data_IF_335502428464
#
_entry.id   IF_335502428464
#
_cell.length_a   1.000
_cell.length_b   1.000
_cell.length_c   1.000
_cell.angle_alpha   90.00
_cell.angle_beta   90.00
_cell.angle_gamma   90.00
#
_symmetry.space_group_name_H-M   'P 1'
#
loop_
_entity.id
_entity.type
_entity.pdbx_description
1 polymer ?
#
# COMPACT_ATOMS: atom_id res chain seq x y z
N UNK A 1 16.51 8.17 -3.45
CA UNK A 1 15.52 8.88 -4.39
C UNK A 1 14.31 9.23 -3.50
N UNK A 2 13.90 10.55 -3.36
CA UNK A 2 12.51 11.22 -3.04
C UNK A 2 11.88 11.47 -3.95
N UNK A 3 10.55 11.02 -3.89
CA UNK A 3 9.35 11.17 -4.77
C UNK A 3 9.03 11.84 -3.70
N UNK A 4 8.80 13.65 -3.97
CA UNK A 4 7.98 14.28 -3.99
C UNK A 4 6.83 14.73 -4.40
N UNK A 5 6.35 13.53 -5.02
CA UNK A 5 4.95 13.38 -5.39
C UNK A 5 4.21 12.31 -5.20
N UNK A 6 4.35 11.20 -4.08
CA UNK A 6 4.00 10.27 -3.44
C UNK A 6 3.01 9.86 -3.89
N UNK A 7 1.99 10.43 -3.78
CA UNK A 7 0.27 10.17 -3.85
C UNK A 7 -0.39 10.63 -5.42
N UNK A 8 0.83 11.47 -5.77
CA UNK A 8 0.32 11.20 -7.64
C UNK A 8 0.58 9.57 -7.96
N UNK A 9 1.52 9.36 -7.88
CA UNK A 9 2.39 7.77 -8.40
C UNK A 9 1.74 6.65 -7.83
N UNK A 10 0.68 6.55 -6.53
CA UNK A 10 -0.38 5.31 -6.07
C UNK A 10 -1.68 5.28 -6.50
N UNK A 11 -2.09 5.82 -7.42
CA UNK A 11 -3.16 6.02 -7.65
C UNK A 11 -3.26 4.48 -8.86
N UNK A 12 -4.65 3.65 -8.58
CA UNK A 12 -4.54 2.35 -9.60
C UNK A 12 -4.35 2.36 -10.96
N UNK A 13 -4.39 2.96 -11.54
CA UNK A 13 -3.60 2.51 -13.05
C UNK A 13 -2.20 2.48 -12.87
N UNK A 14 -0.84 2.73 -11.81
CA UNK A 14 0.04 2.54 -11.61
C UNK A 14 0.76 1.64 -10.92
N UNK A 15 -0.18 1.21 -9.86
CA UNK A 15 0.07 0.65 -8.77
C UNK A 15 1.25 -0.74 -9.21
N UNK A 16 0.67 -1.28 -10.44
CA UNK A 16 1.68 -2.78 -10.84
C UNK A 16 2.84 -2.07 -11.04
N UNK A 17 2.75 -0.97 -11.87
CA UNK A 17 4.19 -0.17 -12.41
C UNK A 17 5.34 -0.12 -10.81
N UNK A 18 4.43 0.78 -10.11
CA UNK A 18 5.50 0.63 -8.65
C UNK A 18 5.77 -0.59 -8.20
N UNK A 19 4.84 -1.60 -7.74
CA UNK A 19 5.31 -3.08 -7.46
C UNK A 19 6.46 -2.94 -8.23
N UNK A 20 6.41 -3.23 -9.49
CA UNK A 20 7.71 -3.92 -10.33
C UNK A 20 8.98 -2.80 -10.29
N UNK A 21 8.51 -1.35 -9.83
CA UNK A 21 9.46 -0.47 -10.04
C UNK A 21 10.31 -0.89 -8.41
N UNK A 22 9.94 -0.90 -7.43
CA UNK A 22 10.39 -1.35 -6.06
C UNK A 22 10.70 -2.30 -5.87
N UNK A 23 10.57 -3.71 -6.90
CA UNK A 23 10.93 -4.59 -6.40
C UNK A 23 12.40 -5.03 -7.61
N UNK A 24 12.73 -4.15 -8.16
CA UNK A 24 13.97 -4.13 -9.52
C UNK A 24 15.40 -4.02 -8.75
N UNK A 25 16.11 -5.07 -8.80
CA UNK A 25 17.62 -4.62 -8.28
C UNK A 25 18.56 -3.58 -9.61
N UNK A 26 17.80 -3.79 -10.18
CA UNK A 26 18.67 -3.43 -11.54
C UNK A 26 17.80 -1.59 -12.05
N UNK A 27 18.22 -0.66 -12.42
CA UNK A 27 17.47 0.32 -13.08
C UNK A 27 18.14 0.48 -14.40
N UNK A 28 17.19 0.35 -15.39
CA UNK A 28 17.74 1.10 -16.67
C UNK A 28 17.74 2.76 -16.69
N UNK A 29 18.65 3.11 -17.08
CA UNK A 29 18.72 4.78 -18.10
C UNK A 29 19.53 4.92 -18.44
N UNK A 30 19.42 5.94 -19.17
CA UNK A 30 21.04 6.87 -19.75
C UNK A 30 20.99 7.75 -19.46
N UNK A 31 22.21 7.95 -18.98
CA UNK A 31 22.99 8.48 -18.02
C UNK A 31 23.11 10.60 -19.15
N UNK A 32 23.15 11.62 -18.38
CA UNK A 32 23.50 12.57 -19.20
C UNK A 32 24.76 12.32 -20.20
N UNK A 33 24.42 12.65 -20.99
CA UNK A 33 25.18 12.41 -22.54
C UNK A 33 25.91 11.14 -23.08
N UNK A 34 25.23 10.40 -22.51
CA UNK A 34 25.34 9.13 -22.64
C UNK A 34 24.87 8.92 -24.16
N UNK A 35 25.31 7.80 -25.11
CA UNK A 35 24.61 7.43 -26.49
C UNK A 35 23.37 6.23 -26.65
N UNK A 36 23.46 5.71 -25.16
CA UNK A 36 22.68 4.54 -24.87
C UNK A 36 22.16 3.83 -23.35
N UNK A 37 21.23 3.43 -23.72
CA UNK A 37 20.49 3.30 -22.13
C UNK A 37 21.38 2.13 -21.64
N UNK A 38 21.93 2.47 -20.25
CA UNK A 38 22.81 1.10 -19.78
C UNK A 38 21.89 0.59 -18.60
N UNK A 39 22.41 -0.22 -18.14
CA UNK A 39 21.85 -1.08 -16.85
C UNK A 39 22.98 -0.94 -15.48
N UNK A 40 22.46 -0.48 -14.67
CA UNK A 40 23.08 -0.02 -13.06
C UNK A 40 22.51 -0.84 -11.80
N UNK A 41 23.23 -1.47 -11.32
CA UNK A 41 23.27 -1.96 -9.97
C UNK A 41 22.01 -1.16 -9.05
N UNK A 42 20.60 -1.32 -8.55
CA UNK A 42 20.41 -0.04 -7.28
C UNK A 42 20.89 -0.07 -6.63
N UNK A 43 21.33 1.18 -5.94
CA UNK A 43 22.44 1.81 -4.63
C UNK A 43 21.49 2.24 -3.86
N UNK A 44 19.93 2.89 -3.76
CA UNK A 44 18.72 3.89 -2.95
C UNK A 44 18.12 2.77 -2.65
N UNK A 45 17.53 3.71 -1.67
CA UNK A 45 16.01 3.35 -1.11
C UNK A 45 15.59 4.42 -1.90
N UNK A 46 13.92 3.82 -1.85
CA UNK A 46 13.17 4.95 -2.01
C UNK A 46 12.31 5.78 -1.23
N UNK A 47 12.16 6.36 -0.86
CA UNK A 47 11.26 7.00 -0.09
C UNK A 47 10.11 8.19 -0.60
N UNK A 48 9.13 7.91 0.00
CA UNK A 48 7.87 9.31 -0.08
C UNK A 48 7.23 9.27 0.87
N UNK A 49 6.50 10.75 0.88
CA UNK A 49 5.81 11.15 2.14
C UNK A 49 4.34 11.40 1.51
N UNK A 50 3.40 11.24 2.54
CA UNK A 50 2.19 11.34 2.01
C UNK A 50 1.55 11.64 2.92
N UNK A 51 0.29 12.96 2.71
CA UNK A 51 -0.38 13.19 3.86
C UNK A 51 -2.00 12.69 4.22
N UNK A 52 -2.04 11.75 2.75
CA UNK A 52 -3.10 10.80 2.60
C UNK A 52 -3.47 9.72 3.96
N UNK A 53 -4.37 9.73 4.78
CA UNK A 53 -4.33 8.19 5.22
C UNK A 53 -4.71 7.37 4.94
N UNK A 54 -5.56 7.76 3.58
CA UNK A 54 -5.61 5.96 3.20
C UNK A 54 -4.55 6.13 1.31
N UNK A 55 -3.62 5.50 1.09
CA UNK A 55 -3.12 5.61 0.36
C UNK A 55 -2.58 4.00 -0.36
N UNK A 56 -3.04 3.00 0.30
CA UNK A 56 -2.28 1.52 -0.18
C UNK A 56 -3.70 1.18 -1.11
N UNK A 57 -3.09 0.65 -2.18
CA UNK A 57 -4.38 0.10 -3.05
C UNK A 57 -4.17 -1.35 -3.34
N UNK A 58 -3.05 -1.89 -2.70
CA UNK A 58 -3.61 -3.14 -3.29
C UNK A 58 -3.55 -4.03 -2.16
N UNK A 59 -4.89 -5.22 -2.94
CA UNK A 59 -5.66 -5.92 -1.63
C UNK A 59 -4.97 -7.20 -1.91
N UNK A 60 -3.78 -7.20 -2.31
CA UNK A 60 -3.00 -8.46 -1.74
C UNK A 60 -1.89 -8.30 -0.79
N UNK A 61 -1.93 -7.48 -0.14
CA UNK A 61 -1.04 -7.01 1.23
C UNK A 61 -0.37 -5.79 0.61
N UNK A 62 0.57 -5.21 1.38
CA UNK A 62 1.47 -3.95 1.04
C UNK A 62 2.82 -4.12 1.74
N UNK A 63 2.97 -5.17 1.80
CA UNK A 63 4.50 -5.90 2.44
C UNK A 63 5.89 -5.33 1.82
N UNK A 64 5.67 -4.16 0.59
CA UNK A 64 6.71 -3.78 -0.45
C UNK A 64 6.57 -2.08 -0.07
N UNK A 65 5.87 -1.68 1.50
CA UNK A 65 5.82 -0.78 1.65
C UNK A 65 6.11 -0.61 3.29
N UNK A 66 6.99 -0.34 3.84
CA UNK A 66 6.91 0.12 5.33
C UNK A 66 6.66 1.79 5.81
N UNK A 67 5.52 1.75 6.03
CA UNK A 67 5.14 3.08 6.66
C UNK A 67 5.72 3.49 8.03
N UNK A 68 5.80 4.98 7.92
CA UNK A 68 6.54 5.14 9.11
C UNK A 68 5.63 6.11 9.67
N UNK A 69 4.43 6.05 10.84
CA UNK A 69 3.35 7.58 11.07
C UNK A 69 4.28 8.31 12.05
N UNK A 70 4.53 9.67 10.70
CA UNK A 70 4.92 11.14 11.71
C UNK A 70 3.63 10.76 12.18
N UNK A 71 4.10 11.37 13.56
CA UNK A 71 2.82 11.98 14.22
C UNK A 71 2.34 13.52 14.29
N UNK A 72 1.14 13.20 14.75
CA UNK A 72 0.81 15.42 14.72
C UNK A 72 2.08 16.39 15.47
N UNK A 73 3.24 16.21 15.63
CA UNK A 73 3.86 17.09 16.24
C UNK A 73 4.78 17.53 14.88
N UNK A 74 5.24 18.67 14.55
CA UNK A 74 5.95 18.83 14.02
C UNK A 74 7.07 18.72 14.19
N UNK A 75 7.83 17.94 12.85
CA UNK A 75 9.35 17.25 13.34
C UNK A 75 10.65 18.81 13.32
N UNK A 76 11.20 18.74 14.84
CA UNK A 76 12.24 19.46 14.85
C UNK A 76 13.51 18.88 14.00
N UNK A 77 13.41 19.96 12.76
CA UNK A 77 14.18 19.70 11.59
C UNK A 77 15.94 20.45 12.44
N UNK A 78 15.92 21.20 12.97
CA UNK A 78 17.15 22.06 13.58
C UNK A 78 17.83 20.57 14.51
N UNK A 79 17.14 20.25 15.31
CA UNK A 79 17.83 18.77 16.04
C UNK A 79 17.96 18.21 14.95
N UNK A 80 17.19 17.30 13.96
CA UNK A 80 17.67 16.33 13.09
C UNK A 80 19.23 16.98 12.06
N UNK A 81 19.24 18.58 12.18
CA UNK A 81 20.19 18.54 11.10
C UNK A 81 21.26 18.43 11.98
N UNK A 82 21.34 18.69 13.78
CA UNK A 82 22.68 18.59 14.59
C UNK A 82 23.19 17.37 14.47
N UNK A 83 22.12 16.35 15.10
CA UNK A 83 22.42 15.02 15.06
C UNK A 83 22.44 13.94 13.77
N UNK A 84 21.91 14.30 13.09
CA UNK A 84 21.81 13.58 11.63
C UNK A 84 23.41 12.74 11.48
N UNK A 85 24.38 13.17 11.56
CA UNK A 85 25.88 12.38 11.61
C UNK A 85 25.93 11.29 12.58
N UNK A 86 25.32 11.56 13.63
CA UNK A 86 25.49 10.71 14.96
C UNK A 86 24.46 9.57 14.56
N UNK A 87 23.28 10.05 14.33
CA UNK A 87 21.90 9.03 13.79
C UNK A 87 23.15 8.01 12.39
N UNK A 88 23.30 8.57 11.46
CA UNK A 88 24.38 7.68 10.56
C UNK A 88 25.27 6.56 11.19
N UNK A 89 26.09 8.01 11.82
CA UNK A 89 27.24 6.75 12.51
C UNK A 89 26.95 5.56 13.40
N UNK A 90 25.66 5.95 14.24
CA UNK A 90 25.66 4.81 15.00
C UNK A 90 24.66 3.61 13.92
N UNK A 91 23.61 4.22 13.27
CA UNK A 91 23.68 2.87 12.00
C UNK A 91 24.36 2.67 10.81
N UNK A 92 25.56 3.02 11.23
CA UNK A 92 26.90 2.28 10.39
C UNK A 92 27.46 1.43 11.46
N UNK A 93 27.42 1.85 12.68
CA UNK A 93 28.21 0.84 13.64
C UNK A 93 27.43 -0.62 14.29
N UNK A 94 25.85 -0.24 14.15
CA UNK A 94 25.14 -1.53 13.67
C UNK A 94 24.98 -2.57 12.98
N UNK A 95 25.41 -1.47 11.72
CA UNK A 95 25.76 -2.79 10.38
C UNK A 95 27.02 -2.96 10.27
N UNK A 96 27.59 -2.76 10.96
CA UNK A 96 29.13 -2.94 10.86
C UNK A 96 29.38 -4.31 12.50
N UNK A 97 28.51 -4.21 13.24
CA UNK A 97 27.78 -5.30 14.45
C UNK A 97 27.33 -6.14 14.05
N UNK A 98 26.67 -6.06 12.62
CA UNK A 98 26.12 -7.41 12.29
C UNK A 98 24.78 -7.60 12.66
N UNK A 99 24.47 -6.35 12.86
CA UNK A 99 23.13 -6.13 13.28
C UNK A 99 21.98 -6.43 11.98
N UNK A 100 21.14 -7.16 12.36
CA UNK A 100 19.87 -7.29 11.54
C UNK A 100 19.17 -5.82 10.78
N UNK A 101 18.97 -5.78 9.43
CA UNK A 101 18.95 -4.61 8.74
C UNK A 101 17.04 -4.70 8.34
N UNK A 102 16.65 -6.13 8.15
CA UNK A 102 15.65 -6.35 7.29
C UNK A 102 14.65 -7.10 8.10
N UNK A 103 13.36 -6.98 8.05
CA UNK A 103 12.37 -7.44 8.95
C UNK A 103 12.39 -8.81 9.05
N UNK A 104 12.62 -9.56 9.42
CA UNK A 104 11.97 -11.44 10.07
C UNK A 104 10.78 -11.52 9.57
N UNK A 105 10.43 -12.86 9.50
CA UNK A 105 8.74 -12.97 9.64
C UNK A 105 7.58 -12.46 9.95
N UNK A 106 8.08 -12.44 12.00
CA UNK A 106 7.01 -11.51 12.47
C UNK A 106 7.05 -10.63 12.40
N UNK A 107 7.94 -9.86 11.93
CA UNK A 107 7.77 -8.05 11.86
C UNK A 107 7.34 -7.86 10.83
N UNK A 108 8.08 -8.61 9.78
CA UNK A 108 7.19 -8.67 8.91
C UNK A 108 5.36 -8.63 8.71
N UNK A 109 4.75 -9.35 9.61
CA UNK A 109 3.30 -9.98 9.63
C UNK A 109 3.08 -8.47 10.60
N UNK A 110 3.71 -7.93 11.91
CA UNK A 110 3.29 -6.93 12.18
C UNK A 110 3.81 -5.57 11.10
N UNK A 111 4.34 -5.59 10.40
CA UNK A 111 4.12 -4.78 9.35
C UNK A 111 3.01 -4.11 8.54
N UNK A 112 2.89 -5.53 7.94
CA UNK A 112 2.00 -5.79 7.44
C UNK A 112 0.31 -5.35 7.70
N UNK A 113 -0.03 -5.67 9.16
CA UNK A 113 -0.84 -5.50 10.22
C UNK A 113 -1.13 -3.88 9.87
N UNK A 114 -0.05 -3.29 10.41
CA UNK A 114 0.04 -1.62 10.50
C UNK A 114 -0.27 -1.13 9.58
N UNK A 115 0.30 -1.93 8.21
CA UNK A 115 -0.20 -1.26 6.53
C UNK A 115 -1.66 -1.44 6.45
N UNK A 116 -2.35 -2.59 7.11
CA UNK A 116 -3.82 -2.45 6.69
C UNK A 116 -4.95 -0.89 7.23
N UNK A 117 -4.24 -0.33 8.49
CA UNK A 117 -4.93 1.05 8.70
C UNK A 117 -4.31 2.09 7.54
N UNK A 118 -3.94 1.88 6.50
CA UNK A 118 -3.55 3.03 5.27
C UNK A 118 -4.09 2.35 4.14
N UNK A 119 -4.87 1.12 4.00
CA UNK A 119 -5.40 0.44 2.70
C UNK A 119 -6.67 1.48 2.16
N UNK A 120 -6.85 1.41 1.37
CA UNK A 120 -7.37 2.76 0.79
C UNK A 120 -9.01 1.68 0.67
N UNK A 121 -10.29 1.82 1.67
CA UNK A 121 -11.38 0.85 1.88
C UNK A 121 -12.13 1.71 0.30
N UNK A 122 -12.64 0.52 -0.18
CA UNK A 122 -13.62 0.72 -0.77
C UNK A 122 -15.53 1.46 -0.36
N UNK A 123 -15.76 2.28 -0.69
CA UNK A 123 -17.07 3.14 -0.33
C UNK A 123 -18.13 1.24 -0.19
N UNK A 124 -18.30 0.70 -0.63
CA UNK A 124 -18.96 -0.28 -1.21
C UNK A 124 -18.70 -1.43 0.01
N UNK A 125 -17.96 -1.67 0.42
CA UNK A 125 -17.45 -2.58 1.33
C UNK A 125 -18.02 -2.27 2.64
N UNK A 126 -17.98 -1.06 3.29
CA UNK A 126 -18.72 -0.68 4.18
C UNK A 126 -19.94 -1.35 4.43
N UNK A 127 -20.42 -1.10 3.09
CA UNK A 127 -21.89 -1.14 2.92
C UNK A 127 -22.10 -2.59 3.22
N UNK A 128 -21.62 -3.88 2.21
CA UNK A 128 -21.23 -4.54 2.57
C UNK A 128 -21.33 -5.50 4.05
N UNK A 129 -20.10 -5.29 4.67
CA UNK A 129 -19.74 -5.70 5.28
C UNK A 129 -20.77 -5.10 6.39
N UNK A 130 -21.45 -4.27 6.53
CA UNK A 130 -22.25 -3.54 7.70
C UNK A 130 -23.55 -4.69 7.49
N UNK A 131 -24.01 -4.75 5.95
CA UNK A 131 -25.20 -5.76 6.04
C UNK A 131 -24.92 -7.13 6.28
N UNK A 132 -24.09 -7.92 5.97
CA UNK A 132 -23.03 -9.00 6.53
C UNK A 132 -22.77 -9.55 7.75
N UNK A 133 -23.07 -8.17 8.76
CA UNK A 133 -22.35 -7.74 10.13
C UNK A 133 -24.59 -8.15 11.09
N UNK A 134 -25.47 -8.18 10.13
CA UNK A 134 -26.41 -7.98 10.79
C UNK A 134 -27.24 -9.09 11.19
N UNK A 135 -27.82 -9.32 12.34
CA UNK A 135 -28.64 -10.75 13.09
C UNK A 135 -29.05 -11.14 12.09
N UNK A 136 -28.66 -12.84 11.80
CA UNK A 136 -29.43 -13.36 10.89
C UNK A 136 -28.73 -13.41 8.97
N UNK A 137 -27.54 -12.91 9.44
CA UNK A 137 -26.44 -12.75 8.33
C UNK A 137 -25.50 -13.57 7.99
N UNK A 138 -25.41 -14.51 9.53
CA UNK A 138 -24.75 -16.09 9.21
C UNK A 138 -25.45 -16.95 9.23
N UNK A 139 -26.76 -16.94 8.48
CA UNK A 139 -27.29 -18.04 7.74
C UNK A 139 -27.47 -17.45 6.19
N UNK A 140 -26.96 -16.75 5.72
CA UNK A 140 -26.57 -16.55 4.49
C UNK A 140 -25.61 -17.42 4.00
N UNK A 141 -26.18 -18.52 3.46
CA UNK A 141 -24.61 -19.71 2.91
C UNK A 141 -24.37 -18.80 1.53
N UNK A 142 -24.88 -17.89 0.52
CA UNK A 142 -24.69 -17.97 -0.40
C UNK A 142 -25.59 -16.41 -0.79
N UNK A 143 -24.62 -15.69 -1.55
CA UNK A 143 -25.03 -14.09 -2.13
C UNK A 143 -24.64 -14.11 -3.68
N UNK A 144 -25.64 -13.23 -4.22
CA UNK A 144 -25.21 -13.13 -5.81
C UNK A 144 -24.81 -11.65 -5.64
N UNK A 145 -23.93 -11.82 -6.68
CA UNK A 145 -23.32 -10.09 -7.05
C UNK A 145 -24.82 -9.15 -7.58
N UNK A 146 -25.74 -9.85 -8.12
CA UNK A 146 -26.82 -9.10 -8.81
C UNK A 146 -27.56 -8.34 -7.40
N UNK A 147 -27.67 -9.49 -6.25
CA UNK A 147 -28.44 -9.16 -4.99
C UNK A 147 -27.82 -8.22 -4.64
N UNK A 148 -26.85 -8.09 -4.01
CA UNK A 148 -26.09 -7.50 -4.03
C UNK A 148 -25.68 -6.11 -4.26
N UNK A 149 -25.94 -5.78 -5.17
CA UNK A 149 -25.59 -4.57 -6.29
C UNK A 149 -27.06 -4.03 -6.16
N UNK A 150 -28.44 -4.99 -6.23
CA UNK A 150 -29.75 -4.56 -6.41
C UNK A 150 -29.79 -3.71 -4.67
N UNK A 151 -29.95 -4.62 -3.81
CA UNK A 151 -30.70 -4.64 -2.87
C UNK A 151 -29.73 -4.12 -1.44
N UNK A 152 -28.18 -3.74 -2.34
CA UNK A 152 -27.39 -3.56 -0.32
C UNK A 152 -26.97 -2.24 -1.06
N UNK A 153 -25.90 -1.97 -2.73
CA UNK A 153 -26.11 -0.77 -2.99
C UNK A 153 -26.98 -0.11 -3.41
N UNK A 154 -27.96 -0.26 -3.96
CA UNK A 154 -29.51 0.50 -4.31
C UNK A 154 -29.08 0.50 -5.96
N UNK A 155 -28.12 0.06 -6.92
CA UNK A 155 -27.29 0.40 -7.89
C UNK A 155 -28.78 -0.40 -9.15
N UNK A 156 -29.80 0.00 -10.10
CA UNK A 156 -30.24 -0.61 -10.81
C UNK A 156 -30.31 -1.54 -11.91
N UNK A 157 -30.51 -2.37 -12.44
CA UNK A 157 -29.84 -3.37 -13.34
C UNK A 157 -29.56 -2.79 -14.15
N UNK A 158 -29.76 -1.53 -15.26
CA UNK A 158 -29.16 -1.45 -16.30
C UNK A 158 -27.75 -0.90 -16.02
N UNK A 159 -27.37 -0.42 -14.53
CA UNK A 159 -26.13 0.22 -14.26
C UNK A 159 -25.07 -1.00 -13.84
N UNK A 160 -25.76 -1.57 -13.43
CA UNK A 160 -24.43 -2.94 -13.09
C UNK A 160 -23.90 -3.77 -14.44
N UNK A 161 -23.00 -2.98 -14.79
CA UNK A 161 -21.88 -3.46 -15.78
C UNK A 161 -21.03 -4.23 -14.93
N UNK A 162 -20.26 -5.00 -15.90
CA UNK A 162 -18.79 -5.80 -15.89
C UNK A 162 -18.05 -5.29 -14.63
N UNK A 163 -17.61 -3.69 -14.63
CA UNK A 163 -16.68 -3.17 -13.50
C UNK A 163 -17.69 -3.04 -12.06
N UNK A 164 -18.03 -3.00 -11.75
CA UNK A 164 -19.74 -2.74 -11.04
C UNK A 164 -19.74 -4.25 -10.39
N UNK A 165 -19.62 -5.59 -10.79
CA UNK A 165 -19.88 -6.85 -10.81
C UNK A 165 -18.43 -7.51 -9.70
N UNK A 166 -17.65 -6.94 -10.98
CA UNK A 166 -16.04 -7.64 -10.39
C UNK A 166 -15.35 -6.82 -9.21
N UNK A 167 -16.21 -5.14 -8.51
CA UNK A 167 -15.49 -4.79 -7.53
C UNK A 167 -16.39 -5.32 -6.20
N UNK A 168 -17.67 -5.78 -6.54
CA UNK A 168 -18.31 -6.57 -5.17
C UNK A 168 -17.75 -7.96 -5.37
N UNK A 169 -17.71 -8.98 -5.97
CA UNK A 169 -16.22 -10.07 -5.99
C UNK A 169 -15.01 -9.75 -5.62
N UNK A 170 -14.45 -8.52 -5.87
CA UNK A 170 -13.16 -8.61 -4.80
C UNK A 170 -13.36 -7.97 -3.71
N UNK A 171 -14.23 -6.79 -3.29
CA UNK A 171 -14.76 -6.76 -1.96
C UNK A 171 -14.99 -8.21 -1.04
N UNK A 172 -15.70 -9.06 -1.73
CA UNK A 172 -16.66 -10.29 -1.25
C UNK A 172 -15.38 -11.30 -0.99
N UNK A 173 -14.28 -11.15 -1.65
CA UNK A 173 -12.96 -12.23 -1.18
C UNK A 173 -11.98 -11.49 -0.16
N UNK A 174 -12.12 -10.40 0.06
CA UNK A 174 -11.57 -9.24 0.85
C UNK A 174 -12.42 -9.70 2.38
N UNK A 175 -13.18 -9.89 2.20
CA UNK A 175 -14.30 -9.80 3.57
C UNK A 175 -13.95 -11.62 3.53
N UNK A 176 -13.55 -12.32 2.65
CA UNK A 176 -13.46 -14.44 2.77
C UNK A 176 -14.36 -15.05 2.66
N UNK A 177 -15.04 -14.75 1.38
CA UNK A 177 -16.07 -15.38 0.80
C UNK A 177 -15.63 -15.80 -0.53
N UNK A 178 -16.35 -16.80 -0.83
CA UNK A 178 -15.74 -17.55 -2.19
C UNK A 178 -16.97 -16.99 -3.15
#
# INVERSE_FOLDING_TARGET
MEWSEFDQVIGQRQASQIKSFLSRRVDRFRPPYGRMVREYPRRGVICGSTNQPEFLNDPTGSRRFWVIPTGTARIDTALLQRERDGIWAAAVQAYKDGEQWWLDYDLEQESEQLNCDYQQTDPWQDVIAGKLSLPGADQLTKVTTEYILTEWIGLPKDRQGKPEQRRVGAIMRALGWE
#
